data_IF_701518176404
#
_entry.id   IF_701518176404
#
_cell.length_a   1.000
_cell.length_b   1.000
_cell.length_c   1.000
_cell.angle_alpha   90.00
_cell.angle_beta   90.00
_cell.angle_gamma   90.00
#
_symmetry.space_group_name_H-M   'P 1'
#
loop_
_entity.id
_entity.type
_entity.pdbx_description
1 polymer ?
#
# COMPACT_ATOMS: atom_id res chain seq x y z
N UNK A 1 13.86 -11.66 -30.57
CA UNK A 1 13.55 -10.72 -30.35
C UNK A 1 13.66 -10.45 -28.56
N UNK A 2 14.72 -9.41 -28.40
CA UNK A 2 14.87 -9.42 -26.96
C UNK A 2 13.72 -8.14 -26.42
N UNK A 3 12.81 -8.34 -25.71
CA UNK A 3 12.11 -7.17 -24.85
C UNK A 3 12.88 -6.95 -24.17
N UNK A 4 13.24 -5.32 -24.64
CA UNK A 4 14.08 -4.36 -23.87
C UNK A 4 13.27 -4.16 -22.50
N UNK A 5 13.90 -4.11 -21.76
CA UNK A 5 13.37 -4.01 -20.38
C UNK A 5 13.46 -2.56 -19.92
N UNK A 6 12.13 -1.56 -20.05
CA UNK A 6 11.94 -0.62 -19.65
C UNK A 6 12.91 -0.18 -18.38
N UNK A 7 13.17 1.19 -18.70
CA UNK A 7 14.26 1.82 -18.12
C UNK A 7 13.55 1.96 -16.23
N UNK A 8 13.90 1.40 -15.20
CA UNK A 8 12.94 1.60 -13.90
C UNK A 8 13.41 2.84 -13.85
N UNK A 9 12.27 4.11 -13.19
CA UNK A 9 11.94 5.10 -13.05
C UNK A 9 12.50 5.42 -11.48
N UNK A 10 13.38 6.71 -11.98
CA UNK A 10 14.78 6.69 -10.89
C UNK A 10 13.96 7.52 -9.66
N UNK A 11 13.70 6.93 -8.26
CA UNK A 11 13.31 7.21 -7.59
C UNK A 11 13.34 9.02 -7.02
N UNK A 12 14.59 9.71 -6.87
CA UNK A 12 14.55 10.82 -7.22
C UNK A 12 13.79 11.82 -7.59
N UNK A 13 13.54 11.49 -8.75
CA UNK A 13 11.92 12.17 -9.61
C UNK A 13 10.95 12.03 -9.48
N UNK A 14 10.46 11.36 -8.89
CA UNK A 14 9.10 10.61 -8.10
C UNK A 14 8.51 11.34 -6.90
N UNK A 15 8.41 12.72 -7.12
CA UNK A 15 8.43 13.83 -6.15
C UNK A 15 7.22 14.25 -5.72
N UNK A 16 6.75 14.77 -7.64
CA UNK A 16 5.44 16.30 -7.65
C UNK A 16 4.29 16.15 -7.12
N UNK A 17 3.65 14.98 -6.65
CA UNK A 17 2.75 14.46 -6.02
C UNK A 17 2.54 14.62 -4.46
N UNK A 18 4.10 14.70 -3.83
CA UNK A 18 4.68 14.55 -1.93
C UNK A 18 5.13 15.69 -1.91
N UNK A 19 4.74 16.11 -0.72
CA UNK A 19 5.17 17.18 0.18
C UNK A 19 7.11 17.45 -0.19
N UNK A 20 7.87 18.55 0.25
CA UNK A 20 9.09 18.59 -0.36
C UNK A 20 9.90 17.49 0.54
N UNK A 21 10.72 17.22 -0.29
CA UNK A 21 11.66 16.14 0.38
C UNK A 21 11.46 14.63 0.47
N UNK A 22 9.94 14.37 0.32
CA UNK A 22 9.12 13.18 -0.13
C UNK A 22 8.84 12.70 -1.23
N UNK A 23 9.55 11.07 -1.65
CA UNK A 23 8.76 10.86 -3.14
C UNK A 23 6.85 10.29 -3.09
N UNK A 24 6.68 10.52 -3.89
CA UNK A 24 5.29 10.32 -3.92
C UNK A 24 4.83 8.53 -3.70
N UNK A 25 3.83 8.33 -3.21
CA UNK A 25 3.12 7.29 -2.50
C UNK A 25 2.66 6.52 -3.42
N UNK A 26 2.50 6.92 -4.65
CA UNK A 26 2.00 6.32 -6.02
C UNK A 26 3.05 5.31 -6.67
N UNK A 27 4.30 5.81 -6.21
CA UNK A 27 5.51 5.44 -6.69
C UNK A 27 5.99 4.26 -5.84
N UNK A 28 6.15 4.79 -4.64
CA UNK A 28 6.50 3.75 -3.66
C UNK A 28 5.91 2.45 -3.41
N UNK A 29 4.49 2.62 -3.37
CA UNK A 29 3.63 1.69 -3.08
C UNK A 29 3.03 1.02 -4.46
N UNK A 30 2.46 1.82 -5.44
CA UNK A 30 2.14 0.86 -6.42
C UNK A 30 3.03 1.21 -8.09
N UNK A 31 4.54 1.64 -8.03
CA UNK A 31 5.58 1.67 -8.80
C UNK A 31 5.16 2.11 -9.90
N UNK A 32 3.88 3.30 -9.86
CA UNK A 32 3.49 4.49 -10.87
C UNK A 32 4.55 5.47 -10.93
N UNK A 33 5.08 5.98 -11.93
CA UNK A 33 6.00 7.10 -12.19
C UNK A 33 4.60 8.68 -11.89
N UNK A 34 5.03 9.53 -11.89
CA UNK A 34 4.18 10.56 -11.37
C UNK A 34 3.58 11.16 -13.11
N UNK A 35 4.17 10.81 -13.89
CA UNK A 35 3.60 11.17 -15.41
C UNK A 35 2.25 9.61 -15.82
N UNK A 36 2.66 8.81 -15.36
CA UNK A 36 1.45 7.52 -15.20
C UNK A 36 0.51 7.93 -14.16
N UNK A 37 0.48 8.56 -13.00
CA UNK A 37 -0.07 8.75 -12.04
C UNK A 37 -1.29 10.28 -12.77
N UNK A 38 -0.50 11.28 -13.28
CA UNK A 38 -1.23 11.93 -14.07
C UNK A 38 -2.11 11.65 -15.20
N UNK A 39 -1.86 10.92 -15.66
CA UNK A 39 -2.86 9.76 -16.78
C UNK A 39 -3.59 9.90 -16.18
N UNK A 40 -3.38 8.58 -14.97
CA UNK A 40 -4.05 7.91 -14.38
C UNK A 40 -5.63 8.97 -13.48
N UNK A 41 -5.17 10.10 -13.03
CA UNK A 41 -6.11 11.03 -12.73
C UNK A 41 -7.15 11.90 -13.74
N UNK A 42 -5.78 12.46 -14.83
CA UNK A 42 -6.96 12.68 -16.24
C UNK A 42 -7.91 11.68 -16.69
N UNK A 43 -7.39 10.60 -16.57
CA UNK A 43 -8.21 9.33 -17.15
C UNK A 43 -9.54 9.58 -16.04
N UNK A 44 -9.57 9.71 -14.94
CA UNK A 44 -10.68 9.41 -13.96
C UNK A 44 -11.81 10.82 -13.91
N UNK A 45 -11.01 11.90 -14.45
CA UNK A 45 -11.54 13.43 -14.64
C UNK A 45 -12.05 13.53 -13.14
N UNK A 46 -11.77 13.48 -12.21
CA UNK A 46 -11.69 13.79 -11.15
C UNK A 46 -12.64 13.07 -10.05
N UNK A 47 -12.95 12.01 -10.98
CA UNK A 47 -14.61 10.93 -10.28
C UNK A 47 -14.44 9.66 -10.08
N UNK A 48 -14.48 8.88 -9.09
CA UNK A 48 -14.58 7.19 -8.75
C UNK A 48 -15.03 6.47 -10.65
N UNK A 49 -13.88 5.90 -10.94
CA UNK A 49 -14.39 5.54 -12.07
C UNK A 49 -15.54 4.26 -12.38
N UNK A 50 -16.14 3.17 -11.33
CA UNK A 50 -16.94 3.01 -11.07
C UNK A 50 -18.33 3.71 -10.79
N UNK A 51 -18.67 4.22 -10.29
CA UNK A 51 -19.61 4.86 -9.50
C UNK A 51 -19.81 6.75 -10.27
N UNK A 52 -19.07 7.73 -10.81
CA UNK A 52 -19.27 8.52 -11.42
C UNK A 52 -18.96 9.56 -10.27
N UNK A 53 -19.21 9.25 -8.85
CA UNK A 53 -19.10 10.40 -7.99
C UNK A 53 -17.73 11.11 -7.99
N UNK A 54 -18.60 12.75 -7.88
CA UNK A 54 -17.08 13.18 -8.08
C UNK A 54 -16.54 13.03 -6.40
N UNK A 55 -14.81 13.31 -6.39
CA UNK A 55 -13.90 13.30 -5.76
C UNK A 55 -14.27 14.08 -4.24
N UNK A 56 -15.27 15.78 -4.45
CA UNK A 56 -15.21 16.04 -3.23
C UNK A 56 -16.56 15.57 -2.71
N UNK A 57 -17.59 14.82 -3.72
CA UNK A 57 -18.63 14.45 -2.86
C UNK A 57 -18.37 13.05 -2.58
N UNK A 58 -17.49 12.43 -2.19
CA UNK A 58 -17.09 10.87 -1.71
C UNK A 58 -16.89 11.31 -0.06
N UNK A 59 -17.51 10.00 0.71
CA UNK A 59 -16.89 10.39 2.11
C UNK A 59 -15.40 11.02 2.62
N UNK A 60 -14.63 10.15 2.13
CA UNK A 60 -13.19 10.93 2.35
C UNK A 60 -13.06 12.29 1.68
N UNK A 61 -13.75 12.66 0.37
CA UNK A 61 -13.13 13.88 -0.22
C UNK A 61 -12.29 13.50 -0.95
N UNK A 62 -11.71 12.06 -0.89
CA UNK A 62 -10.40 11.69 -2.20
C UNK A 62 -10.95 10.66 -2.51
N UNK A 63 -10.41 10.24 -3.83
CA UNK A 63 -10.22 8.85 -4.75
C UNK A 63 -8.52 7.94 -4.00
N UNK A 64 -9.21 6.57 -4.01
CA UNK A 64 -7.97 5.75 -3.92
C UNK A 64 -7.45 5.23 -5.22
N UNK A 65 -6.41 4.92 -4.91
CA UNK A 65 -5.95 4.12 -6.16
C UNK A 65 -6.04 2.69 -5.86
N UNK A 66 -6.57 1.97 -6.71
CA UNK A 66 -7.14 0.70 -6.95
C UNK A 66 -6.61 -0.07 -7.82
N UNK A 67 -5.83 -1.85 -7.69
CA UNK A 67 -5.38 -2.29 -7.97
C UNK A 67 -5.56 -3.89 -7.93
N UNK A 68 -5.38 -4.40 -8.75
CA UNK A 68 -5.38 -5.79 -8.15
C UNK A 68 -3.41 -6.90 -7.99
N UNK A 69 -3.77 -7.35 -7.18
CA UNK A 69 -2.82 -8.16 -6.25
C UNK A 69 -3.00 -9.39 -5.96
N UNK A 70 -2.01 -10.91 -6.94
CA UNK A 70 -2.28 -11.95 -6.30
C UNK A 70 -1.75 -12.71 -7.49
N UNK A 71 -1.66 -14.01 -7.38
CA UNK A 71 -0.99 -15.26 -8.08
C UNK A 71 0.29 -14.62 -8.77
N UNK A 72 1.47 -13.93 -8.18
CA UNK A 72 1.86 -13.18 -8.67
C UNK A 72 2.01 -12.07 -9.93
N UNK A 73 0.65 -11.47 -10.40
CA UNK A 73 0.52 -10.67 -10.90
C UNK A 73 0.37 -9.28 -10.01
N UNK A 74 0.53 -7.97 -10.56
CA UNK A 74 0.43 -6.93 -9.83
C UNK A 74 -0.56 -6.11 -11.48
N UNK A 75 -1.31 -5.31 -11.15
CA UNK A 75 -1.85 -4.18 -11.89
C UNK A 75 -2.76 -3.10 -11.42
N UNK A 76 -2.49 -1.62 -11.52
CA UNK A 76 -3.96 -0.77 -11.61
C UNK A 76 -4.33 -0.60 -12.02
N UNK A 77 -5.87 -0.29 -11.71
CA UNK A 77 -7.36 -0.96 -12.55
C UNK A 77 -7.45 0.48 -12.66
N UNK A 78 -7.80 1.54 -11.32
CA UNK A 78 -7.88 2.96 -11.91
C UNK A 78 -8.05 3.81 -10.36
N UNK A 79 -8.84 4.70 -10.41
CA UNK A 79 -9.24 5.86 -9.15
C UNK A 79 -10.68 5.32 -8.79
N UNK A 80 -11.02 5.06 -7.51
CA UNK A 80 -12.47 4.76 -7.20
C UNK A 80 -12.32 5.22 -5.94
N UNK A 81 -13.77 5.60 -5.31
CA UNK A 81 -13.59 5.97 -3.77
C UNK A 81 -14.22 5.19 -2.99
N UNK A 82 -13.91 4.79 -1.60
CA UNK A 82 -13.49 4.10 -0.50
C UNK A 82 -15.31 2.96 -0.96
N UNK A 83 -15.88 3.01 -1.13
CA UNK A 83 -17.09 2.48 -1.03
C UNK A 83 -16.60 1.28 -2.41
N UNK A 84 -16.47 1.88 -3.62
CA UNK A 84 -16.24 0.87 -5.07
C UNK A 84 -15.07 0.35 -5.13
N UNK A 85 -14.20 0.76 -3.75
CA UNK A 85 -12.93 0.01 -3.90
C UNK A 85 -13.01 -1.10 -2.89
N UNK A 86 -14.16 -1.06 -1.84
CA UNK A 86 -14.46 -2.00 -1.18
C UNK A 86 -15.59 -3.38 -1.91
N UNK A 87 -15.86 -2.33 -3.08
CA UNK A 87 -16.56 -3.53 -4.26
C UNK A 87 -15.63 -4.18 -4.59
N UNK A 88 -14.40 -4.12 -5.29
CA UNK A 88 -13.66 -4.39 -5.75
C UNK A 88 -12.73 -5.23 -4.98
N UNK A 89 -12.67 -5.14 -3.49
CA UNK A 89 -12.15 -5.92 -2.53
C UNK A 89 -12.91 -7.45 -2.84
N UNK A 90 -14.50 -7.19 -2.95
CA UNK A 90 -15.15 -8.54 -3.36
C UNK A 90 -15.15 -9.33 -3.97
N UNK A 91 -15.10 -8.66 -5.62
CA UNK A 91 -14.63 -8.83 -6.70
C UNK A 91 -13.37 -9.59 -6.97
N UNK A 92 -11.94 -9.46 -6.05
CA UNK A 92 -11.24 -9.98 -6.13
C UNK A 92 -10.91 -11.10 -4.86
N UNK A 93 -11.94 -11.86 -4.89
CA UNK A 93 -11.90 -12.52 -3.39
C UNK A 93 -13.02 -13.70 -3.97
N UNK A 94 -13.18 -14.71 -4.11
CA UNK A 94 -14.31 -15.90 -3.94
C UNK A 94 -15.64 -15.63 -3.17
N UNK A 95 -15.70 -14.68 -2.65
CA UNK A 95 -17.14 -14.31 -2.28
C UNK A 95 -18.40 -14.11 -2.80
N UNK A 96 -19.40 -15.11 -2.66
CA UNK A 96 -20.70 -15.01 -3.17
C UNK A 96 -21.19 -13.36 -3.01
N UNK A 97 -21.80 -12.80 -4.36
CA UNK A 97 -22.21 -11.48 -4.69
C UNK A 97 -24.18 -11.74 -3.90
N UNK A 98 -23.83 -11.18 -2.11
CA UNK A 98 -25.55 -11.01 -1.77
C UNK A 98 -26.33 -10.32 -3.05
N UNK A 99 -27.60 -10.13 -2.73
CA UNK A 99 -28.68 -9.58 -3.83
C UNK A 99 -28.32 -8.41 -3.85
N UNK A 100 -28.15 -7.60 -2.79
CA UNK A 100 -27.82 -5.92 -2.67
C UNK A 100 -26.31 -5.50 -3.80
N UNK A 101 -25.44 -6.60 -3.89
CA UNK A 101 -24.40 -6.40 -4.60
C UNK A 101 -24.28 -6.89 -5.50
N UNK A 102 -24.97 -8.09 -5.85
CA UNK A 102 -25.22 -8.52 -7.60
C UNK A 102 -24.93 -7.65 -8.65
N UNK A 103 -25.97 -6.33 -8.66
CA UNK A 103 -25.98 -5.10 -9.87
C UNK A 103 -24.60 -5.02 -10.20
N UNK A 104 -23.74 -4.87 -8.56
CA UNK A 104 -22.07 -4.52 -8.95
C UNK A 104 -21.11 -5.58 -9.51
N UNK A 105 -21.37 -7.06 -9.67
CA UNK A 105 -20.76 -7.57 -9.94
C UNK A 105 -20.28 -8.04 -11.39
N UNK A 106 -21.07 -7.31 -12.47
CA UNK A 106 -21.00 -6.50 -14.16
C UNK A 106 -20.03 -5.24 -14.10
N UNK A 107 -20.19 -4.34 -13.37
CA UNK A 107 -19.46 -3.26 -13.31
C UNK A 107 -18.07 -3.66 -13.18
N UNK A 108 -17.99 -4.68 -11.85
CA UNK A 108 -16.58 -4.83 -11.50
C UNK A 108 -15.83 -5.33 -12.48
N UNK A 109 -16.58 -6.10 -13.01
CA UNK A 109 -16.05 -7.23 -14.39
C UNK A 109 -15.32 -6.28 -15.22
N UNK A 110 -16.52 -5.52 -15.76
CA UNK A 110 -15.78 -4.55 -16.78
C UNK A 110 -15.04 -3.44 -16.69
N UNK A 111 -15.08 -3.27 -15.08
CA UNK A 111 -13.92 -2.31 -14.44
C UNK A 111 -12.49 -3.06 -14.20
N UNK A 112 -12.44 -4.12 -14.52
CA UNK A 112 -11.13 -4.89 -13.89
C UNK A 112 -10.70 -4.91 -15.43
N UNK A 113 -11.54 -5.23 -16.36
CA UNK A 113 -10.82 -5.45 -18.14
C UNK A 113 -10.57 -4.67 -18.14
N UNK A 114 -11.28 -3.01 -17.85
CA UNK A 114 -10.84 -1.54 -18.47
C UNK A 114 -9.35 -1.43 -17.66
N UNK A 115 -8.61 -2.14 -17.14
CA UNK A 115 -7.49 -1.88 -15.94
C UNK A 115 -6.65 -0.73 -16.60
N UNK A 116 -6.06 0.00 -15.83
CA UNK A 116 -5.29 1.26 -16.06
C UNK A 116 -3.80 0.59 -17.08
N UNK A 117 -3.30 -0.24 -16.17
CA UNK A 117 -2.24 -0.80 -16.64
C UNK A 117 -1.99 -2.03 -17.95
N UNK A 118 -3.56 -1.75 -18.35
CA UNK A 118 -3.54 -2.68 -19.55
C UNK A 118 -2.61 -4.15 -19.73
N UNK A 119 -2.95 -4.44 -18.90
CA UNK A 119 -2.58 -6.06 -18.79
C UNK A 119 -2.62 -7.34 -19.90
N UNK A 120 -2.14 -8.19 -20.37
CA UNK A 120 -2.06 -9.13 -21.46
C UNK A 120 -3.57 -9.56 -21.01
N UNK A 121 -4.30 -10.63 -22.24
CA UNK A 121 -4.54 -11.39 -21.54
C UNK A 121 -4.64 -12.86 -21.05
N UNK A 122 -3.07 -13.13 -21.03
CA UNK A 122 -2.68 -14.43 -20.65
C UNK A 122 -2.47 -13.64 -18.75
N UNK A 123 -2.29 -12.68 -18.81
CA UNK A 123 -2.61 -11.85 -17.11
C UNK A 123 -3.89 -11.90 -16.92
N UNK A 124 -4.91 -11.63 -17.69
CA UNK A 124 -6.39 -11.45 -17.15
C UNK A 124 -6.70 -12.81 -16.87
N UNK A 125 -6.51 -13.66 -17.43
CA UNK A 125 -7.01 -15.05 -17.42
C UNK A 125 -6.04 -15.51 -16.16
N UNK A 126 -4.88 -15.30 -15.58
CA UNK A 126 -3.71 -16.07 -14.48
C UNK A 126 -4.75 -15.25 -13.45
N UNK A 127 -5.23 -13.97 -13.32
CA UNK A 127 -5.84 -13.32 -12.58
C UNK A 127 -7.07 -13.90 -11.84
N UNK A 128 -7.97 -13.73 -13.06
CA UNK A 128 -9.27 -14.55 -13.19
C UNK A 128 -9.62 -16.12 -12.13
N UNK A 129 -8.53 -17.09 -12.71
CA UNK A 129 -7.99 -18.32 -12.16
C UNK A 129 -7.36 -17.99 -10.35
N UNK A 130 -6.68 -17.06 -10.62
CA UNK A 130 -5.79 -16.53 -8.92
C UNK A 130 -7.47 -16.47 -7.88
N UNK A 131 -8.40 -15.09 -8.59
CA UNK A 131 -9.55 -15.05 -8.01
C UNK A 131 -10.51 -16.14 -7.59
N UNK A 132 -10.82 -17.01 -8.67
CA UNK A 132 -11.51 -18.17 -8.44
C UNK A 132 -10.78 -19.44 -7.46
N UNK A 133 -9.71 -18.91 -7.02
CA UNK A 133 -9.11 -20.27 -6.68
C UNK A 133 -9.26 -19.92 -4.79
N UNK A 134 -8.97 -18.64 -4.88
CA UNK A 134 -8.70 -17.79 -3.62
C UNK A 134 -10.37 -18.41 -2.82
N UNK A 135 -9.94 -18.73 -1.68
CA UNK A 135 -10.77 -19.11 -0.87
C UNK A 135 -11.56 -18.41 0.20
N UNK A 136 -12.61 -17.95 0.36
CA UNK A 136 -13.92 -17.47 0.65
C UNK A 136 -12.73 -16.94 2.45
N UNK A 137 -12.48 -16.02 2.18
CA UNK A 137 -11.99 -15.25 3.87
C UNK A 137 -12.89 -15.23 4.73
N UNK A 138 -12.67 -16.23 6.24
CA UNK A 138 -13.49 -15.96 7.02
C UNK A 138 -12.60 -14.79 7.86
N UNK A 139 -13.50 -14.28 8.92
CA UNK A 139 -12.89 -13.85 9.65
C UNK A 139 -11.89 -14.66 10.82
N UNK A 140 -12.67 -15.94 11.02
CA UNK A 140 -12.10 -16.95 12.02
C UNK A 140 -10.65 -17.10 11.70
N UNK A 141 -10.05 -17.36 10.12
CA UNK A 141 -8.90 -17.40 9.36
C UNK A 141 -8.10 -16.73 9.64
N UNK A 142 -8.23 -15.33 9.74
CA UNK A 142 -7.54 -14.43 10.52
C UNK A 142 -6.34 -14.90 11.06
N UNK A 143 -5.30 -15.14 10.71
CA UNK A 143 -4.25 -15.46 11.62
C UNK A 143 -4.16 -14.05 12.71
N UNK A 144 -4.11 -14.35 13.95
CA UNK A 144 -3.24 -13.74 14.68
C UNK A 144 -2.15 -13.83 14.94
N UNK A 145 -1.29 -12.85 13.81
CA UNK A 145 0.15 -12.83 13.97
C UNK A 145 -0.05 -12.28 15.74
N UNK A 146 0.56 -13.06 16.30
CA UNK A 146 0.98 -12.61 17.86
C UNK A 146 1.51 -11.47 17.29
N UNK A 147 1.15 -9.99 18.04
CA UNK A 147 1.96 -8.98 17.23
C UNK A 147 3.26 -9.35 18.94
N UNK A 148 4.31 -9.77 18.51
CA UNK A 148 5.38 -9.23 19.64
C UNK A 148 5.48 -8.22 20.03
N UNK A 149 5.47 -8.11 21.17
CA UNK A 149 5.33 -6.66 21.57
C UNK A 149 6.44 -5.55 21.35
N UNK A 150 6.86 -4.63 20.10
CA UNK A 150 7.97 -4.46 20.23
C UNK A 150 8.16 -3.37 21.44
N UNK A 151 9.11 -3.69 22.47
CA UNK A 151 9.09 -2.77 23.39
C UNK A 151 10.94 -3.19 23.21
N UNK A 152 11.58 -3.37 22.02
CA UNK A 152 13.18 -2.66 21.86
C UNK A 152 13.12 -1.24 22.63
N UNK A 153 13.65 -1.12 24.16
CA UNK A 153 14.40 0.42 24.49
C UNK A 153 15.07 0.77 23.81
N UNK A 154 14.58 2.03 22.92
CA UNK A 154 15.26 2.97 22.07
C UNK A 154 15.44 3.88 23.03
N UNK A 155 17.02 4.15 23.12
CA UNK A 155 17.53 5.20 23.99
C UNK A 155 17.79 6.37 22.78
N UNK A 156 17.92 7.12 21.97
CA UNK A 156 18.09 8.06 21.19
C UNK A 156 19.21 9.55 21.58
N UNK A 157 20.80 8.86 21.44
CA UNK A 157 21.47 9.97 21.75
C UNK A 157 21.46 11.35 21.16
N UNK A 158 20.81 11.78 20.30
CA UNK A 158 20.64 12.92 19.28
C UNK A 158 19.88 13.52 19.97
N UNK A 159 19.40 13.76 21.48
CA UNK A 159 18.65 14.54 22.47
C UNK A 159 19.41 15.38 23.28
N UNK A 160 18.89 15.83 24.18
CA UNK A 160 19.74 16.72 25.49
C UNK A 160 20.65 15.77 26.44
N UNK A 161 21.89 15.84 26.82
CA UNK A 161 22.47 15.43 27.28
C UNK A 161 21.30 14.72 28.53
N UNK A 162 20.73 15.88 29.51
CA UNK A 162 20.04 15.72 30.60
C UNK A 162 19.35 14.65 30.51
N UNK A 163 18.49 14.84 29.49
CA UNK A 163 17.06 13.75 28.93
C UNK A 163 17.99 11.97 28.83
N UNK A 164 19.20 12.20 27.70
CA UNK A 164 19.93 10.62 28.00
C UNK A 164 19.90 10.30 29.00
N UNK A 165 20.81 11.08 29.48
CA UNK A 165 21.53 10.35 30.99
C UNK A 165 20.23 9.98 31.99
N UNK A 166 18.98 10.59 32.15
CA UNK A 166 17.80 10.37 33.34
C UNK A 166 17.43 8.93 32.08
N UNK A 167 17.01 8.88 30.88
CA UNK A 167 17.07 7.50 30.48
C UNK A 167 18.12 6.36 30.57
N UNK A 168 19.10 6.59 30.88
CA UNK A 168 20.17 5.53 30.69
C UNK A 168 20.20 5.23 32.43
N UNK A 169 20.20 5.95 33.05
CA UNK A 169 20.04 5.84 34.53
C UNK A 169 18.39 5.35 35.23
N UNK A 170 17.70 5.05 34.68
CA UNK A 170 16.35 4.88 34.33
C UNK A 170 15.81 2.95 34.08
N UNK A 171 16.74 2.58 32.88
CA UNK A 171 16.70 1.87 32.91
C UNK A 171 17.79 0.72 32.13
N UNK A 172 19.02 1.23 32.84
CA UNK A 172 20.20 0.58 32.72
C UNK A 172 20.18 -0.27 33.90
N UNK A 173 20.55 -1.11 34.42
CA UNK A 173 21.27 -1.36 36.06
C UNK A 173 22.33 -0.54 36.13
N UNK A 174 23.19 -0.69 37.69
CA UNK A 174 24.42 0.18 37.81
C UNK A 174 25.66 -0.48 37.21
N UNK A 175 25.56 -2.22 37.02
CA UNK A 175 26.65 -2.82 36.08
C UNK A 175 27.11 -2.53 34.58
N UNK A 176 25.57 -2.38 34.32
CA UNK A 176 25.67 -1.78 32.68
C UNK A 176 25.87 -0.69 32.49
N UNK A 177 25.67 0.58 33.23
CA UNK A 177 25.97 1.45 33.89
C UNK A 177 27.65 2.25 33.36
N UNK A 178 28.28 1.31 34.79
CA UNK A 178 29.81 1.04 34.83
C UNK A 178 30.12 0.63 33.41
N UNK A 179 29.72 -0.82 32.53
CA UNK A 179 30.26 -0.90 31.73
C UNK A 179 30.46 -0.18 30.43
N UNK A 180 28.97 0.45 29.97
CA UNK A 180 28.87 1.77 29.18
C UNK A 180 30.07 2.69 29.48
N UNK A 181 30.30 3.51 30.72
CA UNK A 181 31.67 4.35 31.20
C UNK A 181 32.72 3.38 30.42
N UNK A 182 32.92 2.51 30.72
CA UNK A 182 34.42 1.67 30.40
C UNK A 182 34.40 2.09 28.97
N UNK A 183 33.02 1.64 28.06
CA UNK A 183 33.27 1.34 26.57
C UNK A 183 33.55 2.98 26.03
N UNK A 184 32.79 4.11 26.42
CA UNK A 184 32.83 5.05 26.03
C UNK A 184 34.24 5.74 26.57
N UNK A 185 34.68 5.51 27.77
CA UNK A 185 35.82 5.95 28.22
C UNK A 185 37.35 5.68 27.52
N UNK A 186 37.60 4.74 27.01
CA UNK A 186 38.22 3.77 26.15
C UNK A 186 39.43 3.09 27.14
N UNK A 187 38.48 2.94 27.97
CA UNK A 187 39.47 1.74 28.89
C UNK A 187 38.89 0.52 28.75
N UNK A 188 39.92 -0.21 27.99
CA UNK A 188 39.44 -1.65 27.41
C UNK A 188 40.16 -2.35 29.05
#
# INVERSE_FOLDING_TARGET
MTAEIPPVPNRRTETRHAAPGKTCNHFQKYGMTCDDFDRLLARAAGRCELCKTLEEETQRGALVIDHFEGGGLFFVRGLLCDRCNSVMSRHDRAVAWGPSSLPWKDKARAYHLAAFGQPSLDEFEQADRHIASRRTYHVKDRAYLLVAPRKALVVRLDRSMTETAAKLRRHLTERQRERLIELLSGRE
#
